data_IF_248862167685
#
_entry.id   IF_248862167685
#
_cell.length_a   1.000
_cell.length_b   1.000
_cell.length_c   1.000
_cell.angle_alpha   90.00
_cell.angle_beta   90.00
_cell.angle_gamma   90.00
#
_symmetry.space_group_name_H-M   'P 1'
#
loop_
_entity.id
_entity.type
_entity.pdbx_description
1 polymer ?
#
# COMPACT_ATOMS: atom_id res chain seq x y z
N UNK A 1 -1.57 -3.17 -12.69
CA UNK A 1 -2.63 -3.04 -13.47
C UNK A 1 -3.15 -1.42 -12.31
N UNK A 2 -3.36 -0.78 -13.06
CA UNK A 2 -3.92 0.60 -11.89
C UNK A 2 -5.92 0.49 -11.89
N UNK A 3 -5.72 1.15 -10.80
CA UNK A 3 -7.09 1.26 -10.15
C UNK A 3 -7.56 2.63 -10.12
N UNK A 4 -8.62 3.17 -11.07
CA UNK A 4 -8.99 5.00 -10.83
C UNK A 4 -10.48 4.89 -10.16
N UNK A 5 -10.58 5.77 -9.34
CA UNK A 5 -11.84 6.31 -8.57
C UNK A 5 -11.70 7.62 -8.53
N UNK A 6 -12.42 8.65 -9.65
CA UNK A 6 -13.05 9.56 -9.74
C UNK A 6 -14.62 10.06 -9.36
N UNK A 7 -14.48 11.17 -9.03
CA UNK A 7 -15.74 11.96 -9.15
C UNK A 7 -15.55 13.35 -9.57
N UNK A 8 -16.60 14.30 -9.23
CA UNK A 8 -16.62 15.68 -10.02
C UNK A 8 -15.46 16.46 -9.69
N UNK A 9 -14.90 16.67 -8.47
CA UNK A 9 -13.67 17.08 -7.87
C UNK A 9 -12.21 16.53 -7.98
N UNK A 10 -12.20 15.11 -7.83
CA UNK A 10 -11.41 14.37 -7.37
C UNK A 10 -11.21 13.78 -8.02
N UNK A 11 -9.41 12.61 -8.80
CA UNK A 11 -9.18 11.98 -9.19
C UNK A 11 -8.09 11.29 -8.46
N UNK A 12 -8.41 9.70 -8.31
CA UNK A 12 -7.39 9.15 -7.29
C UNK A 12 -6.84 7.80 -8.38
N UNK A 13 -5.67 7.66 -8.39
CA UNK A 13 -5.06 6.45 -9.29
C UNK A 13 -4.60 5.94 -8.20
N UNK A 14 -4.60 4.33 -7.79
CA UNK A 14 -3.72 3.26 -7.20
C UNK A 14 -3.50 2.38 -8.10
N UNK A 15 -1.92 1.75 -7.32
CA UNK A 15 -1.61 0.29 -7.89
C UNK A 15 -2.14 -0.93 -7.09
N UNK A 16 -1.98 -1.87 -7.57
CA UNK A 16 -2.01 -3.32 -6.87
C UNK A 16 -0.92 -3.65 -6.20
N UNK A 17 0.34 -2.96 -6.67
CA UNK A 17 1.46 -3.41 -5.17
C UNK A 17 1.85 -2.28 -4.34
N UNK A 18 1.76 -2.97 -3.45
CA UNK A 18 1.48 -2.13 -2.34
C UNK A 18 0.63 -1.60 -1.58
N UNK A 19 -0.59 -1.68 -2.33
CA UNK A 19 -1.84 -0.92 -2.48
C UNK A 19 -1.77 0.91 -2.32
N UNK A 20 -0.73 1.11 -3.20
CA UNK A 20 -0.45 2.43 -3.05
C UNK A 20 -0.83 3.30 -3.81
N UNK A 21 -1.44 4.45 -3.68
CA UNK A 21 -2.08 6.03 -4.51
C UNK A 21 -0.56 6.23 -5.28
N UNK A 22 -0.87 6.40 -6.39
CA UNK A 22 -0.29 6.99 -7.49
C UNK A 22 -0.42 8.34 -7.67
N UNK A 23 -1.56 9.27 -7.59
CA UNK A 23 -1.97 10.00 -8.26
C UNK A 23 -3.39 10.89 -7.38
N UNK A 24 -3.07 11.71 -6.99
CA UNK A 24 -4.58 12.39 -6.32
C UNK A 24 -4.83 13.74 -7.22
N UNK A 25 -5.73 13.90 -8.01
CA UNK A 25 -5.30 15.38 -8.47
C UNK A 25 -6.60 16.34 -8.66
N UNK A 26 -7.11 17.36 -8.13
CA UNK A 26 -7.90 18.12 -7.97
C UNK A 26 -8.11 18.85 -9.47
N UNK A 27 -9.30 18.22 -9.92
CA UNK A 27 -9.44 18.48 -11.61
C UNK A 27 -9.94 19.88 -11.77
N UNK A 28 -10.47 20.80 -11.17
CA UNK A 28 -10.50 22.08 -11.49
C UNK A 28 -8.84 23.05 -11.67
N UNK A 29 -8.07 22.58 -11.29
CA UNK A 29 -7.00 23.03 -11.68
C UNK A 29 -5.69 22.13 -11.84
N UNK A 30 -6.13 20.75 -12.14
CA UNK A 30 -5.12 19.83 -12.58
C UNK A 30 -3.64 19.46 -12.00
N UNK A 31 -3.93 19.83 -10.09
CA UNK A 31 -3.07 20.29 -9.52
C UNK A 31 -3.32 18.63 -8.60
N UNK A 32 -1.73 18.09 -8.87
CA UNK A 32 -1.24 16.86 -8.39
C UNK A 32 -1.18 16.78 -6.83
N UNK A 33 -1.77 16.38 -5.99
CA UNK A 33 -1.77 16.71 -4.36
C UNK A 33 -0.15 15.70 -3.82
N UNK A 34 0.26 14.10 -4.25
CA UNK A 34 0.82 13.09 -3.84
C UNK A 34 2.95 13.52 -4.49
N UNK A 35 3.40 13.40 -3.63
CA UNK A 35 4.83 13.15 -4.17
C UNK A 35 4.90 12.00 -5.08
N UNK A 36 5.36 12.40 -5.83
CA UNK A 36 6.15 11.24 -7.39
C UNK A 36 7.07 10.70 -7.23
N UNK A 37 8.12 10.47 -5.93
CA UNK A 37 8.83 10.02 -5.98
C UNK A 37 10.66 10.30 -6.98
N UNK A 38 9.86 11.91 -6.99
CA UNK A 38 11.01 11.94 -7.82
C UNK A 38 12.42 13.01 -7.73
N UNK A 39 12.32 13.10 -5.88
CA UNK A 39 13.39 13.93 -5.57
C UNK A 39 13.57 13.01 -4.44
N UNK A 40 14.96 12.71 -4.50
CA UNK A 40 15.55 12.44 -2.93
C UNK A 40 14.99 10.70 -2.82
N UNK A 41 13.78 10.32 -2.29
CA UNK A 41 13.31 9.32 -2.14
C UNK A 41 12.28 9.02 -3.24
N UNK A 42 12.42 7.81 -3.70
CA UNK A 42 11.60 6.66 -4.97
C UNK A 42 10.29 6.36 -4.26
N UNK A 43 10.15 6.50 -2.98
CA UNK A 43 8.76 5.77 -2.35
C UNK A 43 7.59 6.49 -2.94
N UNK A 44 6.32 6.35 -2.33
CA UNK A 44 5.50 7.31 -2.32
C UNK A 44 4.80 6.80 -1.19
N UNK A 45 4.07 6.54 -0.81
CA UNK A 45 2.70 6.34 0.18
C UNK A 45 2.82 4.59 0.48
N UNK A 46 3.83 4.14 0.81
CA UNK A 46 3.27 2.52 1.09
C UNK A 46 2.73 2.43 2.40
N UNK A 47 2.21 1.48 2.51
CA UNK A 47 1.87 0.75 3.42
C UNK A 47 3.33 0.05 4.27
N UNK A 48 2.63 0.13 5.62
CA UNK A 48 4.04 0.04 6.62
C UNK A 48 3.57 -1.28 7.61
N UNK A 49 3.41 -2.75 6.95
CA UNK A 49 3.07 -3.95 7.87
C UNK A 49 3.74 -5.07 7.41
N UNK A 50 4.67 -5.65 8.73
CA UNK A 50 4.09 -6.35 9.59
C UNK A 50 4.76 -5.02 10.78
N UNK A 51 5.85 -4.52 10.18
CA UNK A 51 7.29 -3.69 10.93
C UNK A 51 6.89 -2.04 10.77
N UNK A 52 7.54 -1.33 11.13
CA UNK A 52 7.86 -0.03 10.55
C UNK A 52 9.93 -0.43 10.28
N UNK A 53 10.31 0.02 9.63
CA UNK A 53 11.62 0.47 9.80
C UNK A 53 12.32 -0.76 9.40
N UNK A 54 13.71 -0.97 10.20
CA UNK A 54 14.54 -2.65 10.00
C UNK A 54 14.89 -2.92 11.51
N UNK A 55 14.40 -4.24 11.77
CA UNK A 55 15.72 -5.33 12.80
C UNK A 55 17.32 -4.81 12.48
N UNK A 56 17.65 -5.13 13.48
CA UNK A 56 19.11 -4.72 13.76
C UNK A 56 20.02 -5.60 12.57
N UNK A 57 19.62 -7.06 12.42
CA UNK A 57 20.45 -7.56 11.47
C UNK A 57 19.56 -7.99 10.49
N UNK A 58 18.39 -6.95 10.09
CA UNK A 58 17.38 -7.45 9.44
C UNK A 58 16.45 -8.56 9.31
N UNK A 59 16.93 -9.54 10.46
CA UNK A 59 16.21 -10.84 10.81
C UNK A 59 15.68 -10.51 12.01
N UNK A 60 14.77 -11.76 12.59
CA UNK A 60 14.08 -11.80 13.76
C UNK A 60 13.85 -12.87 14.09
N UNK A 61 13.15 -13.70 15.42
CA UNK A 61 13.60 -14.61 15.79
C UNK A 61 12.17 -15.13 16.51
N UNK A 62 11.14 -15.71 16.14
CA UNK A 62 10.21 -16.49 16.22
C UNK A 62 9.71 -17.55 16.86
N UNK A 63 9.77 -18.14 18.04
CA UNK A 63 10.17 -19.66 18.48
C UNK A 63 10.67 -20.47 18.33
N UNK A 64 12.43 -19.97 18.43
CA UNK A 64 13.71 -20.47 17.95
C UNK A 64 13.80 -19.94 17.04
N UNK A 65 13.01 -19.89 15.49
CA UNK A 65 13.27 -19.84 14.42
C UNK A 65 13.47 -18.48 13.76
N UNK A 66 14.30 -18.13 12.59
CA UNK A 66 14.78 -17.36 11.96
C UNK A 66 14.09 -16.93 10.78
N UNK A 67 13.55 -15.62 10.77
CA UNK A 67 12.58 -14.46 9.71
C UNK A 67 13.11 -13.66 9.18
N UNK A 68 13.25 -13.31 7.92
CA UNK A 68 13.91 -12.08 7.18
C UNK A 68 12.72 -11.27 6.88
N UNK A 69 13.12 -9.76 6.94
CA UNK A 69 11.70 -9.18 6.21
C UNK A 69 12.03 -7.72 5.82
N UNK A 70 12.16 -7.39 4.68
CA UNK A 70 12.54 -6.27 4.24
C UNK A 70 12.25 -4.70 4.91
N UNK A 71 13.17 -3.57 4.84
CA UNK A 71 12.38 -1.99 4.90
C UNK A 71 11.01 -1.85 5.28
N UNK A 72 10.45 -1.80 6.63
CA UNK A 72 8.84 -1.47 6.49
C UNK A 72 8.02 -2.84 6.54
N UNK A 73 8.91 -4.09 6.22
CA UNK A 73 7.64 -5.49 6.28
C UNK A 73 7.41 -5.54 4.86
N UNK A 74 6.20 -5.85 4.76
CA UNK A 74 5.94 -6.82 3.67
C UNK A 74 5.39 -6.56 2.53
N UNK A 75 4.23 -5.89 3.15
CA UNK A 75 2.90 -4.85 2.03
C UNK A 75 3.27 -4.09 1.24
N UNK A 76 5.00 -3.41 1.37
CA UNK A 76 4.98 -2.45 0.61
C UNK A 76 5.49 -2.84 -0.77
N UNK A 77 5.99 -4.27 -0.78
CA UNK A 77 6.91 -4.91 -2.12
C UNK A 77 5.38 -5.90 -2.33
N UNK A 78 3.92 -6.02 -1.70
CA UNK A 78 3.51 -7.17 -1.90
C UNK A 78 2.48 -6.50 -3.26
N UNK A 79 1.82 -7.54 -4.48
CA UNK A 79 1.14 -7.33 -5.31
C UNK A 79 -0.36 -7.69 -3.97
N UNK A 80 -1.19 -6.55 -4.23
CA UNK A 80 -2.62 -7.42 -3.28
C UNK A 80 -3.62 -7.23 -4.01
N UNK A 81 -4.87 -7.72 -3.79
CA UNK A 81 -5.99 -7.40 -4.73
C UNK A 81 -6.59 -6.24 -4.58
N UNK A 82 -7.17 -5.90 -5.68
CA UNK A 82 -8.09 -4.67 -6.11
C UNK A 82 -9.54 -4.93 -6.13
N UNK A 83 -10.33 -4.08 -5.62
CA UNK A 83 -11.86 -3.98 -5.92
C UNK A 83 -11.91 -2.66 -6.12
N UNK A 84 -13.09 -2.44 -7.05
CA UNK A 84 -13.29 -1.26 -7.18
C UNK A 84 -15.05 -1.03 -6.82
N UNK A 85 -15.44 -0.15 -6.22
CA UNK A 85 -16.56 -0.13 -5.73
C UNK A 85 -16.80 1.59 -6.00
N UNK A 86 -19.06 1.69 -6.00
CA UNK A 86 -18.68 2.60 -6.53
C UNK A 86 -17.91 4.24 -5.92
N UNK A 87 -17.60 4.30 -4.77
CA UNK A 87 -16.63 5.54 -4.20
C UNK A 87 -15.55 5.02 -3.67
N UNK A 88 -15.43 3.91 -3.35
CA UNK A 88 -13.77 3.05 -2.73
C UNK A 88 -13.41 2.00 -3.41
N UNK A 89 -12.06 2.70 -3.75
CA UNK A 89 -11.36 0.85 -3.71
C UNK A 89 -10.75 0.49 -2.61
N UNK A 90 -10.39 -0.88 -2.51
CA UNK A 90 -10.30 -1.45 -1.45
C UNK A 90 -9.17 -2.84 -2.19
N UNK A 91 -7.63 -2.52 -1.31
CA UNK A 91 -7.02 -3.65 -1.66
C UNK A 91 -6.80 -4.23 -0.50
N UNK A 92 -6.21 -5.76 -0.81
CA UNK A 92 -6.65 -6.77 0.38
C UNK A 92 -5.03 -7.60 -0.10
N UNK A 93 -4.90 -8.39 0.87
CA UNK A 93 -3.94 -9.29 0.90
C UNK A 93 -3.88 -10.34 1.83
N UNK A 94 -4.14 -11.33 1.88
CA UNK A 94 -4.46 -12.66 2.79
C UNK A 94 -2.56 -13.59 2.35
N UNK A 95 -2.23 -14.20 3.97
CA UNK A 95 -1.14 -14.66 4.38
C UNK A 95 -1.09 -15.98 3.53
N UNK A 96 -0.32 -15.62 2.64
CA UNK A 96 0.24 -16.83 1.99
C UNK A 96 2.04 -17.23 1.74
N UNK A 97 2.52 -18.78 0.85
CA UNK A 97 3.59 -19.04 1.08
C UNK A 97 4.72 -18.01 1.41
N UNK A 98 4.78 -16.91 0.36
CA UNK A 98 6.06 -16.06 0.76
C UNK A 98 5.71 -15.07 1.69
N UNK A 99 4.16 -14.64 2.67
CA UNK A 99 4.28 -14.18 3.08
C UNK A 99 4.62 -14.85 4.74
N UNK A 100 4.57 -15.79 4.41
CA UNK A 100 4.59 -17.04 5.87
C UNK A 100 6.29 -17.33 6.10
N UNK A 101 6.91 -17.07 5.12
CA UNK A 101 8.00 -17.26 5.25
C UNK A 101 8.56 -16.17 5.80
N UNK A 102 8.79 -14.90 5.86
CA UNK A 102 8.70 -13.46 6.35
C UNK A 102 8.32 -13.31 7.47
N UNK A 103 7.05 -13.97 7.81
CA UNK A 103 5.91 -13.73 8.75
C UNK A 103 5.05 -14.53 9.47
N UNK A 104 5.19 -15.30 10.32
CA UNK A 104 4.92 -16.63 10.33
C UNK A 104 3.45 -16.98 11.21
N UNK A 105 2.67 -16.01 10.82
CA UNK A 105 1.11 -15.93 11.30
C UNK A 105 0.28 -15.42 10.13
N UNK A 106 -0.93 -16.31 10.16
CA UNK A 106 -2.09 -15.88 9.33
C UNK A 106 -2.81 -14.68 9.41
N UNK A 107 -2.89 -13.77 8.25
CA UNK A 107 -3.46 -12.46 8.43
C UNK A 107 -4.65 -11.72 7.29
N UNK A 108 -5.14 -11.19 7.48
CA UNK A 108 -5.67 -10.45 6.23
C UNK A 108 -5.66 -9.05 6.52
N UNK A 109 -5.08 -8.13 5.28
CA UNK A 109 -4.62 -6.98 5.45
C UNK A 109 -5.77 -6.25 4.56
N UNK A 110 -5.89 -5.06 4.52
CA UNK A 110 -7.09 -4.59 3.70
C UNK A 110 -6.78 -3.37 4.02
N UNK A 111 -6.73 -1.84 2.96
CA UNK A 111 -6.44 -1.13 2.58
C UNK A 111 -7.27 -0.30 1.84
N UNK A 112 -8.47 1.09 2.22
CA UNK A 112 -9.30 1.17 1.31
C UNK A 112 -9.49 3.09 1.17
N UNK A 113 -9.62 3.21 0.51
CA UNK A 113 -9.36 4.76 -0.08
C UNK A 113 -10.66 4.87 -0.68
N UNK A 114 -11.26 5.88 -0.19
CA UNK A 114 -12.80 6.51 -0.41
C UNK A 114 -12.84 8.18 -0.92
N UNK A 115 -13.62 8.13 -2.05
CA UNK A 115 -13.32 9.68 -2.31
C UNK A 115 -14.99 10.50 -1.37
N UNK A 116 -15.79 11.59 -1.23
CA UNK A 116 -16.74 12.15 -1.01
C UNK A 116 -16.82 13.59 -0.95
N UNK A 117 -17.10 13.52 -2.07
CA UNK A 117 -17.31 15.32 -2.65
C UNK A 117 -15.72 15.73 -2.79
N UNK A 118 -15.04 16.93 -1.75
CA UNK A 118 -13.66 17.30 -1.82
C UNK A 118 -12.76 16.59 -1.10
N UNK A 119 -13.67 15.71 -0.40
CA UNK A 119 -12.90 14.77 0.93
C UNK A 119 -12.05 13.40 0.44
N UNK A 120 -11.05 13.10 0.70
CA UNK A 120 -10.19 11.68 0.56
C UNK A 120 -10.34 11.04 2.14
#
# INVERSE_FOLDING_TARGET
>A
MAYILENDVLKLECTEKGGEMLHLVKKSTNRETLYQGDQGWSGRNPSLFPMVGNTHTKDYEIDGKKYAMKNHGLIRYATLKGESKEDELVFSLDANEDTLAQYPFNFHFEIGYKLDGIKF
#
